data_IF_474404252599
#
_entry.id   IF_474404252599
#
_cell.length_a   1.000
_cell.length_b   1.000
_cell.length_c   1.000
_cell.angle_alpha   90.00
_cell.angle_beta   90.00
_cell.angle_gamma   90.00
#
_symmetry.space_group_name_H-M   'P 1'
#
loop_
_entity.id
_entity.type
_entity.pdbx_description
1 polymer ?
#
# COMPACT_ATOMS: atom_id res chain seq x y z
N UNK A 1 23.36 -14.84 -17.10
CA UNK A 1 22.05 -14.12 -17.11
C UNK A 1 21.98 -13.14 -15.99
N UNK A 2 22.36 -11.90 -15.22
CA UNK A 2 21.78 -11.63 -14.31
C UNK A 2 20.62 -11.44 -13.80
N UNK A 3 20.67 -12.05 -12.90
CA UNK A 3 19.25 -12.13 -11.75
C UNK A 3 18.68 -11.20 -11.65
N UNK A 4 17.59 -10.91 -11.16
CA UNK A 4 16.78 -9.85 -10.95
C UNK A 4 17.20 -9.68 -9.61
N UNK A 5 17.41 -8.05 -9.49
CA UNK A 5 18.21 -7.26 -7.81
C UNK A 5 16.50 -7.22 -7.14
N UNK A 6 16.62 -7.91 -5.92
CA UNK A 6 15.39 -7.47 -5.14
C UNK A 6 15.91 -6.93 -3.76
N UNK A 7 14.67 -5.85 -3.40
CA UNK A 7 14.99 -5.08 -2.18
C UNK A 7 13.88 -6.29 -1.49
N UNK A 8 14.05 -6.77 -0.53
CA UNK A 8 13.36 -7.16 0.88
C UNK A 8 12.55 -6.05 1.38
N UNK A 9 11.43 -6.11 1.83
CA UNK A 9 10.41 -5.53 2.91
C UNK A 9 9.80 -6.22 3.72
N UNK A 10 10.39 -5.99 5.23
CA UNK A 10 10.22 -6.88 6.16
C UNK A 10 9.39 -6.11 7.32
N UNK A 11 8.19 -6.21 7.93
CA UNK A 11 7.83 -5.62 8.91
C UNK A 11 6.89 -6.64 10.07
N UNK A 12 7.23 -5.91 11.31
CA UNK A 12 7.03 -6.79 12.25
C UNK A 12 5.92 -5.49 12.90
N UNK A 13 4.78 -6.08 13.95
CA UNK A 13 4.24 -5.63 14.90
C UNK A 13 4.85 -5.44 16.31
N UNK A 14 4.40 -4.60 16.85
CA UNK A 14 5.27 -4.23 18.73
C UNK A 14 5.01 -5.13 19.74
N UNK A 15 3.82 -6.35 18.71
CA UNK A 15 3.74 -7.41 19.69
C UNK A 15 4.00 -9.03 18.74
N UNK A 16 4.90 -8.57 17.68
CA UNK A 16 5.51 -9.96 17.39
C UNK A 16 6.67 -9.83 17.62
N UNK A 17 7.30 -11.48 18.20
CA UNK A 17 8.29 -11.95 18.28
C UNK A 17 9.55 -11.76 17.17
N UNK A 18 10.70 -11.20 17.52
CA UNK A 18 11.58 -11.49 16.38
C UNK A 18 11.23 -12.59 15.44
N UNK A 19 11.04 -13.57 16.02
CA UNK A 19 10.86 -15.24 14.90
C UNK A 19 9.74 -14.74 14.10
N UNK A 20 9.05 -13.78 14.06
CA UNK A 20 8.35 -13.56 12.98
C UNK A 20 8.96 -12.80 11.67
N UNK A 21 10.07 -12.02 12.11
CA UNK A 21 10.94 -11.36 11.37
C UNK A 21 11.95 -12.78 10.40
N UNK A 22 12.29 -13.66 11.02
CA UNK A 22 13.03 -14.58 10.50
C UNK A 22 12.05 -15.61 9.76
N UNK A 23 11.28 -15.69 9.79
CA UNK A 23 10.48 -16.71 9.10
C UNK A 23 9.52 -16.06 7.84
N UNK A 24 9.80 -14.88 8.00
CA UNK A 24 9.79 -14.14 7.03
C UNK A 24 10.73 -13.75 5.90
N UNK A 25 11.88 -13.79 6.23
CA UNK A 25 12.86 -13.65 6.03
C UNK A 25 13.43 -14.69 4.84
N UNK A 26 13.41 -16.14 5.94
CA UNK A 26 14.10 -17.26 5.13
C UNK A 26 12.93 -17.68 3.68
N UNK A 27 11.73 -17.38 4.34
CA UNK A 27 10.79 -17.89 3.09
C UNK A 27 10.90 -16.58 1.78
N UNK A 28 11.52 -15.77 2.12
CA UNK A 28 11.30 -14.67 0.66
C UNK A 28 12.78 -14.88 0.23
N UNK A 29 13.71 -15.41 0.77
CA UNK A 29 15.09 -15.82 0.61
C UNK A 29 15.25 -16.75 -0.30
N UNK A 30 14.43 -17.85 0.24
CA UNK A 30 13.89 -19.60 -0.52
C UNK A 30 13.80 -19.08 -1.72
N UNK A 31 12.33 -18.21 -2.13
CA UNK A 31 11.75 -18.18 -2.77
C UNK A 31 12.30 -17.22 -4.16
N UNK A 32 13.19 -16.28 -3.35
CA UNK A 32 14.69 -15.71 -4.76
C UNK A 32 15.74 -16.24 -5.28
N UNK A 33 15.65 -17.45 -4.40
CA UNK A 33 17.05 -18.47 -4.83
C UNK A 33 16.26 -19.14 -5.61
N UNK A 34 15.02 -19.60 -5.83
CA UNK A 34 14.51 -20.70 -6.52
C UNK A 34 13.87 -19.88 -8.11
N UNK A 35 13.78 -18.71 -8.12
CA UNK A 35 14.19 -17.87 -9.52
C UNK A 35 15.00 -17.42 -9.89
N UNK A 36 15.97 -17.54 -9.42
CA UNK A 36 17.60 -17.04 -9.30
C UNK A 36 17.46 -15.44 -9.70
N UNK A 37 17.08 -14.50 -8.32
CA UNK A 37 17.33 -13.56 -8.30
C UNK A 37 18.39 -13.38 -6.93
N UNK A 38 18.39 -12.35 -7.15
CA UNK A 38 19.57 -11.64 -6.06
C UNK A 38 18.92 -10.78 -5.17
N UNK A 39 18.70 -10.82 -3.50
CA UNK A 39 18.52 -9.55 -2.30
C UNK A 39 19.91 -8.93 -2.55
N UNK A 40 19.29 -7.57 -2.52
CA UNK A 40 20.58 -6.48 -2.81
C UNK A 40 20.51 -5.59 -1.47
N UNK A 41 19.26 -5.74 -1.15
CA UNK A 41 19.24 -4.89 0.06
C UNK A 41 18.13 -5.58 0.87
N UNK A 42 18.03 -5.44 2.52
CA UNK A 42 16.92 -5.67 3.70
C UNK A 42 16.27 -3.96 3.73
N UNK A 43 14.94 -4.16 3.79
CA UNK A 43 14.32 -2.67 4.28
C UNK A 43 13.13 -3.18 5.49
N UNK A 44 13.74 -2.53 6.49
CA UNK A 44 12.95 -3.58 8.11
C UNK A 44 12.52 -2.31 8.78
N UNK A 45 11.12 -2.56 8.50
CA UNK A 45 10.37 -1.32 9.91
C UNK A 45 9.68 -1.99 10.88
N UNK A 46 10.23 -2.17 12.22
CA UNK A 46 10.23 -3.06 13.42
C UNK A 46 9.69 -1.91 14.06
N UNK A 47 8.55 -2.77 15.00
CA UNK A 47 7.41 -2.03 15.94
C UNK A 47 6.36 -0.99 15.17
N UNK A 48 6.44 -1.15 13.98
CA UNK A 48 5.45 -0.17 13.58
C UNK A 48 4.16 -0.94 13.24
N UNK A 49 3.02 -0.52 13.65
CA UNK A 49 1.78 -1.08 12.82
C UNK A 49 1.67 -0.63 11.90
N UNK A 50 1.11 -1.68 10.90
CA UNK A 50 0.14 -0.92 9.62
C UNK A 50 -0.65 -0.03 10.25
N UNK A 51 -1.84 0.29 10.93
CA UNK A 51 -2.28 1.33 11.37
C UNK A 51 -1.51 2.28 11.51
N UNK A 52 -0.40 2.58 11.24
CA UNK A 52 0.31 4.16 11.07
C UNK A 52 0.88 4.34 9.98
N UNK A 53 0.06 5.75 9.23
CA UNK A 53 0.54 5.94 7.42
C UNK A 53 2.06 5.77 7.34
N UNK A 54 2.10 6.49 5.57
CA UNK A 54 3.43 6.55 5.03
C UNK A 54 4.63 6.78 6.24
N UNK A 55 3.95 8.35 7.07
CA UNK A 55 4.64 9.11 7.42
C UNK A 55 5.67 8.50 8.68
N UNK A 56 5.32 6.94 9.55
CA UNK A 56 6.26 6.15 10.28
C UNK A 56 6.84 5.40 9.75
N UNK A 57 6.99 4.74 8.21
CA UNK A 57 7.75 3.52 7.83
C UNK A 57 8.30 4.21 6.94
N UNK A 58 10.18 4.37 7.71
CA UNK A 58 11.09 5.26 6.57
C UNK A 58 11.64 4.66 6.11
N UNK A 59 11.78 2.91 6.23
CA UNK A 59 12.33 2.05 5.38
C UNK A 59 11.27 1.59 4.54
N UNK A 60 10.11 1.57 4.38
CA UNK A 60 9.51 1.70 3.18
C UNK A 60 9.30 3.01 2.13
N UNK A 61 9.74 3.88 3.19
CA UNK A 61 10.43 5.15 1.98
C UNK A 61 11.73 4.97 1.41
N UNK A 62 12.54 4.04 2.30
CA UNK A 62 13.92 4.39 1.39
C UNK A 62 13.15 2.74 0.41
N UNK A 63 13.10 2.40 0.71
CA UNK A 63 12.49 0.66 -0.88
C UNK A 63 11.96 1.46 -1.62
N UNK A 64 11.03 2.56 -1.92
CA UNK A 64 10.47 3.43 -2.70
C UNK A 64 12.00 4.20 -3.58
N UNK A 65 12.25 4.81 -3.18
CA UNK A 65 13.83 5.77 -3.29
C UNK A 65 14.56 4.50 -3.87
N UNK A 66 14.89 3.48 -3.34
CA UNK A 66 15.85 1.96 -4.38
C UNK A 66 14.76 1.89 -5.15
N UNK A 67 13.93 1.56 -5.83
CA UNK A 67 13.23 1.10 -6.53
C UNK A 67 12.98 2.45 -7.52
N UNK A 68 12.83 3.39 -7.29
CA UNK A 68 12.54 4.82 -8.15
C UNK A 68 14.15 5.30 -8.85
N UNK A 69 15.17 4.71 -7.86
CA UNK A 69 16.35 4.93 -8.24
C UNK A 69 17.11 3.83 -9.22
N UNK A 70 16.41 2.71 -9.40
CA UNK A 70 16.87 1.64 -10.41
C UNK A 70 17.69 0.26 -9.46
N UNK A 71 18.07 0.50 -8.35
CA UNK A 71 18.35 -0.18 -7.73
C UNK A 71 18.49 -1.46 -7.03
N UNK A 72 16.74 -1.77 -7.22
CA UNK A 72 16.42 -3.13 -7.43
C UNK A 72 15.03 -2.94 -8.49
N UNK A 73 14.87 -4.11 -9.26
CA UNK A 73 14.25 -4.66 -10.10
C UNK A 73 12.95 -5.30 -9.35
N UNK A 74 12.63 -5.67 -8.61
CA UNK A 74 11.74 -6.61 -7.41
C UNK A 74 11.95 -6.10 -6.23
N UNK A 75 10.26 -5.54 -5.51
CA UNK A 75 9.83 -5.32 -4.49
C UNK A 75 9.46 -7.18 -3.93
N UNK A 76 10.21 -7.42 -3.03
CA UNK A 76 9.71 -9.11 -2.29
C UNK A 76 8.87 -8.05 -1.22
N UNK A 77 7.63 -9.43 -0.33
CA UNK A 77 7.11 -8.98 0.84
C UNK A 77 6.62 -10.34 0.86
N UNK A 78 6.62 -10.15 2.05
CA UNK A 78 5.29 -11.50 2.68
C UNK A 78 4.14 -11.78 2.58
N UNK A 79 3.28 -10.37 2.54
CA UNK A 79 1.82 -10.25 2.39
C UNK A 79 1.91 -9.16 2.11
N UNK A 80 0.95 -8.64 1.73
CA UNK A 80 -0.42 -7.85 1.25
C UNK A 80 -0.22 -7.03 2.14
N UNK A 81 -0.57 -7.27 3.83
CA UNK A 81 -0.63 -6.25 5.21
C UNK A 81 0.43 -5.83 5.36
N UNK A 82 1.84 -6.18 4.96
CA UNK A 82 2.42 -5.20 5.28
C UNK A 82 3.32 -4.40 4.54
N UNK A 83 2.90 -4.31 3.11
CA UNK A 83 2.29 -3.16 2.38
C UNK A 83 1.69 -2.28 2.55
N UNK A 84 0.24 -2.33 2.77
CA UNK A 84 -0.83 -1.74 2.57
C UNK A 84 -2.09 -2.15 3.88
N UNK A 85 -2.50 -1.44 4.38
CA UNK A 85 -4.17 -1.78 4.65
C UNK A 85 -5.32 -2.27 4.10
N UNK A 86 -4.99 -1.52 2.59
CA UNK A 86 -6.56 -1.43 2.34
C UNK A 86 -6.02 -1.84 0.79
N UNK A 87 -7.12 -2.59 -0.11
CA UNK A 87 -6.73 -3.18 -1.24
C UNK A 87 -6.11 -1.62 -2.00
N UNK A 88 -7.12 -0.62 -1.89
CA UNK A 88 -6.26 0.68 -2.47
C UNK A 88 -5.01 0.93 -2.29
N UNK A 89 -4.49 1.64 -1.29
CA UNK A 89 -3.31 1.33 -0.88
C UNK A 89 -1.83 -0.02 -1.77
N UNK A 90 -2.78 -1.21 -1.62
CA UNK A 90 -1.53 -2.11 -2.86
C UNK A 90 -1.89 -1.52 -4.19
N UNK A 91 -2.99 -0.82 -4.36
CA UNK A 91 -2.78 -0.83 -5.90
C UNK A 91 -2.88 0.42 -5.91
N UNK A 92 -2.23 1.57 -4.97
CA UNK A 92 -1.42 2.72 -5.28
C UNK A 92 -0.04 2.83 -5.44
N UNK A 93 0.34 1.58 -4.26
CA UNK A 93 1.55 1.37 -3.99
C UNK A 93 2.36 0.47 -5.92
N UNK A 94 1.26 -0.57 -5.82
CA UNK A 94 1.84 -0.81 -7.59
C UNK A 94 1.90 -0.22 -8.69
N UNK A 95 0.88 0.43 -8.64
CA UNK A 95 1.08 1.94 -9.67
C UNK A 95 2.18 2.39 -9.35
N UNK A 96 2.99 3.09 -8.16
CA UNK A 96 4.49 3.59 -8.25
C UNK A 96 5.02 2.79 -8.75
N UNK A 97 5.17 1.13 -8.17
CA UNK A 97 6.35 0.26 -8.53
C UNK A 97 6.30 0.42 -10.17
N UNK A 98 5.15 0.11 -11.15
CA UNK A 98 5.14 -0.02 -12.36
C UNK A 98 5.42 1.45 -13.23
N UNK A 99 5.33 2.37 -12.90
CA UNK A 99 5.69 4.08 -12.96
C UNK A 99 6.98 3.72 -12.95
N UNK A 100 7.95 3.07 -12.51
CA UNK A 100 9.54 3.49 -12.20
C UNK A 100 10.01 1.67 -12.64
N UNK A 101 8.94 0.67 -13.41
CA UNK A 101 9.29 -0.10 -14.10
C UNK A 101 9.90 -1.20 -12.70
N UNK A 102 9.41 -1.33 -11.79
CA UNK A 102 9.72 -2.37 -10.78
C UNK A 102 8.63 -3.38 -10.58
N UNK A 103 8.88 -4.45 -10.27
CA UNK A 103 8.03 -5.39 -10.09
C UNK A 103 7.69 -5.78 -8.47
N UNK A 104 6.91 -6.63 -8.36
CA UNK A 104 6.25 -6.73 -6.73
C UNK A 104 6.08 -8.60 -6.94
N UNK A 105 6.87 -8.72 -5.85
CA UNK A 105 6.61 -10.38 -5.45
C UNK A 105 5.66 -10.39 -3.82
N UNK A 106 4.88 -11.27 -3.95
CA UNK A 106 3.97 -11.24 -2.50
C UNK A 106 3.83 -12.91 -2.34
N UNK A 107 4.78 -13.36 -1.40
CA UNK A 107 5.03 -15.00 -0.64
C UNK A 107 3.91 -15.51 -0.55
N UNK A 108 2.95 -14.71 0.24
CA UNK A 108 1.89 -15.71 0.83
C UNK A 108 0.40 -15.15 -0.25
N UNK A 109 0.31 -14.55 -1.09
CA UNK A 109 -0.84 -14.51 -1.84
C UNK A 109 -0.17 -15.59 -3.55
N UNK A 110 1.31 -15.50 -3.71
CA UNK A 110 1.61 -16.08 -4.52
C UNK A 110 1.41 -15.22 -5.87
N UNK A 111 1.39 -13.21 -5.84
CA UNK A 111 1.38 -12.77 -6.20
C UNK A 111 2.91 -12.00 -7.37
N UNK A 112 2.80 -12.77 -8.42
CA UNK A 112 4.13 -12.30 -8.83
C UNK A 112 4.22 -11.90 -10.34
N UNK A 113 4.10 -9.98 -10.45
CA UNK A 113 4.15 -9.39 -11.42
C UNK A 113 5.12 -9.48 -12.36
N UNK A 114 6.21 -9.94 -12.17
CA UNK A 114 7.44 -10.40 -13.02
C UNK A 114 6.71 -11.17 -14.46
N UNK A 115 5.75 -11.94 -14.06
CA UNK A 115 4.76 -13.04 -14.69
C UNK A 115 3.45 -12.04 -15.85
N UNK A 116 3.59 -12.82 -17.25
CA UNK A 116 2.44 -12.14 -17.61
C UNK A 116 1.27 -12.47 -17.04
N UNK A 117 0.98 -13.52 -16.50
CA UNK A 117 -0.45 -13.69 -15.33
C UNK A 117 -0.86 -12.92 -14.18
N UNK A 118 0.61 -12.30 -13.47
CA UNK A 118 0.56 -11.75 -12.31
C UNK A 118 0.57 -10.02 -12.35
N UNK A 119 0.68 -9.82 -13.86
CA UNK A 119 0.35 -8.23 -14.06
C UNK A 119 -0.80 -7.87 -14.54
N UNK A 120 -1.20 -9.09 -15.32
CA UNK A 120 -2.82 -9.07 -15.64
C UNK A 120 -3.80 -8.93 -14.34
N UNK A 121 -3.33 -10.23 -13.69
CA UNK A 121 -3.97 -9.95 -11.92
C UNK A 121 -4.08 -8.42 -11.53
N UNK A 122 -2.78 -8.32 -11.63
CA UNK A 122 -2.71 -6.69 -10.88
C UNK A 122 -3.56 -5.84 -11.35
N UNK A 123 -3.33 -5.39 -12.55
CA UNK A 123 -4.51 -4.47 -13.52
C UNK A 123 -5.45 -5.03 -13.30
N UNK A 124 -6.43 -6.11 -13.24
CA UNK A 124 -7.80 -6.51 -12.65
C UNK A 124 -8.15 -6.30 -11.55
N UNK A 125 -7.38 -5.88 -10.08
CA UNK A 125 -6.95 -5.62 -8.98
C UNK A 125 -7.25 -3.90 -8.88
N UNK A 126 -6.53 -3.41 -9.74
CA UNK A 126 -6.69 -1.69 -9.94
C UNK A 126 -8.14 -1.55 -10.82
N UNK A 127 -8.48 -2.10 -11.59
CA UNK A 127 -10.34 -2.13 -11.47
C UNK A 127 -11.09 -2.28 -10.64
N UNK A 128 -11.25 -3.23 -10.31
CA UNK A 128 -11.78 -3.31 -8.94
C UNK A 128 -11.57 -2.44 -8.17
N UNK A 129 -10.75 -2.01 -7.92
CA UNK A 129 -10.22 -0.73 -6.67
C UNK A 129 -11.07 0.71 -7.24
N UNK A 130 -11.21 0.63 -8.73
CA UNK A 130 -11.61 2.00 -8.75
C UNK A 130 -13.06 1.98 -8.91
N UNK A 131 -13.51 0.38 -9.25
CA UNK A 131 -15.48 0.23 -8.71
C UNK A 131 -15.37 0.15 -7.66
N UNK A 132 -14.80 -0.36 -6.40
CA UNK A 132 -14.76 -0.06 -5.10
C UNK A 132 -14.94 1.48 -4.62
N UNK A 133 -14.68 2.20 -4.96
CA UNK A 133 -14.11 3.65 -4.91
C UNK A 133 -15.48 4.50 -5.76
N UNK A 134 -16.15 3.78 -6.81
CA UNK A 134 -16.95 4.82 -6.96
C UNK A 134 -17.97 4.05 -6.62
N UNK A 135 -18.46 3.21 -5.44
CA UNK A 135 -19.30 2.53 -5.26
C UNK A 135 -19.80 3.50 -3.80
N UNK A 136 -18.64 3.58 -3.53
CA UNK A 136 -18.41 4.40 -1.76
C UNK A 136 -18.66 6.00 -2.06
N UNK A 137 -18.03 6.74 -2.86
CA UNK A 137 -18.79 8.11 -3.69
C UNK A 137 -19.92 8.17 -4.02
N UNK A 138 -20.87 7.12 -4.90
CA UNK A 138 -22.21 7.10 -4.82
C UNK A 138 -22.96 6.98 -3.52
N UNK A 139 -22.76 6.14 -2.69
CA UNK A 139 -23.02 6.17 -1.40
C UNK A 139 -23.06 7.36 -0.25
N UNK A 140 -21.93 7.98 -0.70
CA UNK A 140 -21.72 9.57 -0.04
C UNK A 140 -22.21 10.38 -0.51
N UNK A 141 -22.46 10.94 -2.09
CA UNK A 141 -23.34 11.24 -2.66
C UNK A 141 -24.74 11.59 -2.51
N UNK A 142 -25.37 9.86 -2.17
CA UNK A 142 -26.33 9.60 -2.49
C UNK A 142 -26.97 9.96 -0.85
N UNK A 143 -26.14 9.70 0.09
CA UNK A 143 -25.93 10.18 1.78
C UNK A 143 -26.24 11.60 2.08
N UNK A 144 -25.40 12.69 1.28
CA UNK A 144 -25.29 14.04 1.00
C UNK A 144 -26.82 14.61 0.98
N UNK A 145 -27.59 14.06 -0.53
CA UNK A 145 -28.60 14.54 -1.10
C UNK A 145 -29.91 14.15 -0.36
N UNK A 146 -29.58 13.04 0.39
CA UNK A 146 -30.95 13.02 1.25
C UNK A 146 -30.83 13.65 2.62
N UNK A 147 -29.44 14.20 2.98
CA UNK A 147 -29.66 14.98 4.26
C UNK A 147 -29.87 16.54 3.86
N UNK A 148 -29.25 16.79 2.42
CA UNK A 148 -29.78 18.29 2.30
C UNK A 148 -31.02 18.55 1.48
N UNK A 149 -32.55 16.80 1.58
CA UNK A 149 -33.44 16.64 1.81
C UNK A 149 -34.31 16.82 2.63
N UNK A 150 -33.58 16.40 4.17
CA UNK A 150 -34.46 16.06 4.70
C UNK A 150 -33.81 16.76 6.14
N UNK A 151 -32.69 17.18 6.37
CA UNK A 151 -31.99 17.89 6.97
C UNK A 151 -30.48 16.60 7.63
N UNK A 152 -30.12 17.27 8.21
CA UNK A 152 -29.10 16.67 9.23
C UNK A 152 -29.09 16.28 10.57
N UNK A 153 -29.26 14.79 10.91
CA UNK A 153 -29.56 14.62 12.73
C UNK A 153 -29.12 15.17 13.54
N UNK A 154 -27.66 16.19 13.15
CA UNK A 154 -27.54 17.34 14.45
C UNK A 154 -28.34 18.88 13.94
N UNK A 155 -29.17 19.30 13.20
CA UNK A 155 -29.57 20.29 12.67
C UNK A 155 -29.05 21.15 12.10
N UNK A 156 -27.78 20.84 11.77
CA UNK A 156 -26.29 21.79 11.57
C UNK A 156 -26.59 21.60 9.96
N UNK A 157 -26.29 22.56 9.20
CA UNK A 157 -26.09 22.93 7.95
C UNK A 157 -24.54 22.15 6.93
N UNK A 158 -24.92 21.64 6.06
CA UNK A 158 -24.19 20.65 5.54
C UNK A 158 -22.83 21.56 4.93
N UNK A 159 -21.61 21.28 5.17
CA UNK A 159 -20.44 22.19 3.95
C UNK A 159 -19.59 22.73 5.67
N UNK A 160 -18.64 23.26 5.00
CA UNK A 160 -17.75 24.25 5.89
C UNK A 160 -19.03 25.55 6.37
N UNK A 161 -19.02 25.62 8.02
CA UNK A 161 -19.21 26.86 8.66
C UNK A 161 -19.15 28.34 7.81
N UNK A 162 -20.19 28.86 7.18
CA UNK A 162 -19.70 30.52 6.88
C UNK A 162 -18.84 31.24 7.68
N UNK A 163 -17.96 32.08 7.72
CA UNK A 163 -16.68 32.73 8.16
C UNK A 163 -17.47 33.98 8.24
N UNK A 164 -18.31 34.58 9.67
CA UNK A 164 -18.99 35.59 9.51
C UNK A 164 -17.89 36.42 10.07
N UNK A 165 -18.14 37.57 9.33
CA UNK A 165 -17.36 38.80 9.26
C UNK A 165 -17.20 39.75 10.45
N UNK A 166 -18.48 39.46 11.23
CA UNK A 166 -19.08 39.98 12.12
C UNK A 166 -18.10 39.42 13.48
N UNK A 167 -17.27 38.30 13.44
CA UNK A 167 -16.89 37.92 14.73
C UNK A 167 -15.37 38.62 15.03
N UNK A 168 -15.02 39.35 14.33
CA UNK A 168 -13.98 40.02 14.59
C UNK A 168 -13.84 41.83 15.08
N UNK A 169 -14.62 42.04 15.86
CA UNK A 169 -14.22 43.23 16.61
C UNK A 169 -14.39 42.62 18.27
N UNK A 170 -13.21 43.21 18.72
CA UNK A 170 -12.87 43.36 20.44
C UNK A 170 -13.89 43.84 20.86
#
# INVERSE_FOLDING_TARGET
MNGKRVGLYLRVSMKGNGQDVDNQRLALAAACEARGWHITEEFVDDGVSGAKGRDKRPEFDRLLKAATNRKIDVVAAWSVDRLGRSLQDLVAFLAELNAVGCDLYLERQAVDTTTPAGRALFQMLGVFAEFERSIIQERINAGIARARAKGTKSGKAIGRPSFDARDRMP
#
